data_IF_332277244316
#
_entry.id   IF_332277244316
#
_cell.length_a   1.000
_cell.length_b   1.000
_cell.length_c   1.000
_cell.angle_alpha   90.00
_cell.angle_beta   90.00
_cell.angle_gamma   90.00
#
_symmetry.space_group_name_H-M   'P 1'
#
loop_
_entity.id
_entity.type
_entity.pdbx_description
1 polymer ?
#
# COMPACT_ATOMS: atom_id res chain seq x y z
N UNK A 1 -58.79 -31.19 -43.69
CA UNK A 1 -58.19 -29.50 -44.30
C UNK A 1 -56.78 -29.14 -42.91
N UNK A 2 -55.91 -28.51 -43.58
CA UNK A 2 -54.95 -28.15 -42.92
C UNK A 2 -55.87 -26.35 -42.63
N UNK A 3 -56.06 -25.82 -41.43
CA UNK A 3 -54.50 -24.76 -41.01
C UNK A 3 -54.94 -24.26 -39.68
N UNK A 4 -54.13 -23.81 -38.64
CA UNK A 4 -52.75 -23.07 -38.12
C UNK A 4 -52.49 -22.10 -37.86
N UNK A 5 -51.63 -21.85 -36.39
CA UNK A 5 -51.42 -20.57 -35.80
C UNK A 5 -51.51 -20.32 -34.13
N UNK A 6 -50.17 -21.30 -34.03
CA UNK A 6 -48.92 -20.82 -33.44
C UNK A 6 -49.06 -19.72 -32.21
N UNK A 7 -49.16 -20.19 -31.21
CA UNK A 7 -48.63 -19.80 -29.85
C UNK A 7 -47.19 -19.04 -30.30
N UNK A 8 -46.83 -17.71 -30.15
CA UNK A 8 -45.88 -16.93 -29.45
C UNK A 8 -45.74 -16.64 -28.66
N UNK A 9 -44.69 -17.70 -28.11
CA UNK A 9 -44.02 -17.67 -26.37
C UNK A 9 -42.61 -16.92 -26.88
N UNK A 10 -42.53 -15.63 -26.37
CA UNK A 10 -41.84 -14.97 -25.89
C UNK A 10 -40.45 -15.76 -25.29
N UNK A 11 -39.63 -16.40 -25.51
CA UNK A 11 -38.36 -16.54 -24.40
C UNK A 11 -37.90 -15.78 -25.00
N UNK A 12 -37.35 -14.77 -23.68
CA UNK A 12 -36.64 -13.71 -23.51
C UNK A 12 -35.80 -14.83 -23.00
N UNK A 13 -34.74 -15.10 -24.05
CA UNK A 13 -33.20 -15.76 -23.70
C UNK A 13 -32.97 -14.71 -22.33
N UNK A 14 -32.76 -15.08 -21.24
CA UNK A 14 -32.18 -14.80 -20.28
C UNK A 14 -30.36 -14.54 -20.75
N UNK A 15 -29.93 -13.81 -21.15
CA UNK A 15 -29.11 -13.68 -21.31
C UNK A 15 -28.45 -13.90 -19.40
N UNK A 16 -27.43 -15.20 -19.74
CA UNK A 16 -26.61 -15.68 -18.78
C UNK A 16 -25.14 -14.69 -18.88
N UNK A 17 -25.30 -13.52 -18.62
CA UNK A 17 -24.04 -12.57 -18.70
C UNK A 17 -22.93 -13.48 -17.92
N UNK A 18 -22.20 -14.47 -18.75
CA UNK A 18 -21.31 -15.22 -18.23
C UNK A 18 -20.33 -14.58 -17.21
N UNK A 19 -20.91 -14.23 -15.88
CA UNK A 19 -19.46 -13.78 -14.99
C UNK A 19 -18.17 -14.08 -14.81
N UNK A 20 -17.03 -14.17 -15.89
CA UNK A 20 -16.25 -14.59 -15.61
C UNK A 20 -15.83 -14.81 -14.46
N UNK A 21 -15.63 -16.11 -13.94
CA UNK A 21 -15.51 -15.97 -12.34
C UNK A 21 -14.11 -15.91 -11.86
N UNK A 22 -13.92 -15.14 -11.05
CA UNK A 22 -12.52 -14.29 -10.42
C UNK A 22 -11.65 -15.85 -10.09
N UNK A 23 -10.31 -15.38 -9.70
CA UNK A 23 -9.09 -16.48 -9.67
C UNK A 23 -9.38 -16.82 -8.07
N UNK A 24 -10.24 -16.44 -7.17
CA UNK A 24 -10.34 -16.51 -5.93
C UNK A 24 -12.00 -16.41 -5.92
N UNK A 25 -12.53 -17.43 -5.22
CA UNK A 25 -14.34 -17.09 -4.52
C UNK A 25 -13.97 -16.19 -3.19
N UNK A 26 -13.32 -16.08 -2.14
CA UNK A 26 -13.14 -15.44 -1.08
C UNK A 26 -11.72 -15.45 -0.47
N UNK A 27 -11.43 -13.91 -0.93
CA UNK A 27 -10.56 -13.35 -0.40
C UNK A 27 -10.10 -12.84 1.07
N UNK A 28 -9.10 -12.01 1.75
CA UNK A 28 -8.95 -11.62 2.82
C UNK A 28 -7.99 -10.60 2.53
N UNK A 29 -8.32 -8.94 2.95
CA UNK A 29 -7.04 -8.35 3.06
C UNK A 29 -7.35 -7.78 4.68
N UNK A 30 -6.33 -7.16 5.17
CA UNK A 30 -6.05 -6.66 6.80
C UNK A 30 -5.52 -5.22 6.20
N UNK A 31 -5.94 -4.13 7.13
CA UNK A 31 -5.39 -3.18 7.29
C UNK A 31 -5.59 -1.95 8.25
N UNK A 32 -5.10 -1.08 9.01
CA UNK A 32 -5.14 0.01 9.68
C UNK A 32 -6.34 0.62 8.70
N UNK A 33 -5.48 1.31 7.67
CA UNK A 33 -6.30 2.09 6.95
C UNK A 33 -6.25 3.65 6.92
N UNK A 34 -5.33 4.06 7.91
CA UNK A 34 -5.46 4.83 8.70
C UNK A 34 -4.75 6.63 7.19
N UNK A 35 -5.26 7.44 7.10
CA UNK A 35 -5.17 8.55 6.23
C UNK A 35 -5.27 7.30 5.00
N UNK A 36 -6.91 7.21 4.59
CA UNK A 36 -6.99 6.42 3.44
C UNK A 36 -6.72 6.79 2.12
N UNK A 37 -5.39 5.85 1.40
CA UNK A 37 -4.47 7.32 0.56
C UNK A 37 -4.30 5.94 -0.86
N UNK A 38 -3.82 6.10 -1.96
CA UNK A 38 -4.20 5.54 -3.06
C UNK A 38 -3.53 4.21 -3.05
N UNK A 39 -2.53 3.82 -1.97
CA UNK A 39 -1.65 2.96 -1.83
C UNK A 39 -2.72 1.77 -1.34
N UNK A 40 -4.00 2.02 -0.44
CA UNK A 40 -4.69 1.56 0.27
C UNK A 40 -5.42 1.05 -0.99
N UNK A 41 -5.85 2.03 -1.98
CA UNK A 41 -6.91 1.88 -2.66
C UNK A 41 -6.46 0.95 -4.10
N UNK A 42 -5.35 0.63 -4.15
CA UNK A 42 -4.33 -0.22 -4.94
C UNK A 42 -4.66 -1.25 -4.39
N UNK A 43 -4.12 -1.34 -2.67
CA UNK A 43 -4.42 -3.38 -2.36
C UNK A 43 -5.94 -3.88 -2.52
N UNK A 44 -6.70 -2.93 -2.50
CA UNK A 44 -8.42 -3.11 -2.30
C UNK A 44 -8.58 -3.58 -3.84
N UNK A 45 -8.08 -2.64 -4.79
CA UNK A 45 -8.54 -2.70 -6.34
C UNK A 45 -7.97 -4.41 -6.77
N UNK A 46 -6.95 -4.55 -6.79
CA UNK A 46 -5.93 -5.84 -6.69
C UNK A 46 -6.92 -6.71 -5.98
N UNK A 47 -7.78 -7.12 -4.35
CA UNK A 47 -8.23 -7.92 -4.04
C UNK A 47 -9.47 -7.87 -4.83
N UNK A 48 -10.36 -7.22 -5.04
CA UNK A 48 -11.61 -7.01 -5.76
C UNK A 48 -11.30 -7.38 -7.26
N UNK A 49 -10.23 -7.07 -7.54
CA UNK A 49 -9.46 -7.98 -9.56
C UNK A 49 -9.89 -9.51 -9.15
N UNK A 50 -9.56 -10.09 -8.39
CA UNK A 50 -8.81 -11.23 -8.19
C UNK A 50 -9.47 -12.32 -7.43
N UNK A 51 -10.48 -11.41 -6.81
CA UNK A 51 -11.51 -12.56 -5.64
C UNK A 51 -12.92 -12.25 -5.71
N UNK A 52 -13.76 -12.96 -5.63
CA UNK A 52 -15.44 -12.63 -5.68
C UNK A 52 -15.94 -11.92 -4.89
N UNK A 53 -15.45 -12.22 -3.32
CA UNK A 53 -16.27 -11.92 -1.94
C UNK A 53 -14.50 -11.48 -1.52
N UNK A 54 -14.66 -10.22 -0.57
CA UNK A 54 -13.32 -9.61 -0.16
C UNK A 54 -13.89 -9.75 1.14
N UNK A 55 -13.75 -10.13 2.22
CA UNK A 55 -13.21 -9.36 3.74
C UNK A 55 -12.48 -8.55 3.84
N UNK A 56 -12.75 -7.34 3.99
CA UNK A 56 -11.76 -6.44 4.62
C UNK A 56 -11.26 -5.94 6.09
N UNK A 57 -10.62 -6.70 6.46
CA UNK A 57 -10.56 -6.53 7.84
C UNK A 57 -9.82 -5.27 8.48
N UNK A 58 -10.97 -4.23 9.31
CA UNK A 58 -10.17 -2.86 9.65
C UNK A 58 -9.99 -2.93 10.96
N UNK A 59 -8.30 -2.64 11.40
CA UNK A 59 -7.98 -3.17 12.73
C UNK A 59 -9.48 -2.05 13.74
N UNK A 60 -9.65 -2.90 15.14
CA UNK A 60 -9.89 -1.93 15.98
C UNK A 60 -8.90 -0.70 16.71
N UNK A 61 -9.44 0.81 17.85
CA UNK A 61 -8.39 1.40 17.92
C UNK A 61 -7.46 0.65 18.81
N UNK A 62 -8.05 -0.29 19.75
CA UNK A 62 -7.41 -0.83 20.85
C UNK A 62 -6.17 -1.75 20.01
N UNK A 63 -6.20 -2.77 18.80
CA UNK A 63 -5.72 -3.40 18.26
C UNK A 63 -4.31 -2.10 17.43
N UNK A 64 -5.10 -1.07 16.89
CA UNK A 64 -4.32 0.07 16.68
C UNK A 64 -3.09 0.64 17.05
N UNK A 65 -3.73 1.23 18.01
CA UNK A 65 -2.72 1.38 19.35
C UNK A 65 -1.90 0.38 19.84
N UNK A 66 -1.79 -0.86 19.85
CA UNK A 66 -0.92 -2.11 20.46
C UNK A 66 -0.11 -2.48 19.27
N UNK A 67 -0.40 -2.13 18.23
CA UNK A 67 1.05 -1.91 16.98
C UNK A 67 2.22 -1.31 17.08
N UNK A 68 1.30 0.05 18.05
CA UNK A 68 2.58 1.08 17.87
C UNK A 68 3.51 1.75 16.78
N UNK A 69 2.08 2.34 16.12
CA UNK A 69 2.48 2.85 14.95
C UNK A 69 3.26 4.08 15.34
N UNK A 70 4.18 4.87 14.57
CA UNK A 70 4.93 5.74 14.56
C UNK A 70 4.21 7.25 14.48
N UNK A 71 2.69 7.06 13.93
CA UNK A 71 2.08 8.50 13.75
C UNK A 71 0.66 8.09 14.47
N UNK A 72 -0.36 9.26 14.79
CA UNK A 72 -1.61 8.96 14.91
C UNK A 72 -2.15 8.33 13.88
N UNK A 73 -3.62 7.92 14.89
CA UNK A 73 -4.47 6.82 13.89
C UNK A 73 -5.43 7.73 14.42
N UNK A 74 -6.52 7.85 12.86
CA UNK A 74 -7.79 8.25 13.39
C UNK A 74 -8.61 7.10 13.92
N UNK A 75 -9.52 7.62 14.81
CA UNK A 75 -10.53 6.65 15.37
C UNK A 75 -11.50 5.12 14.36
N UNK A 76 -12.17 4.55 14.99
CA UNK A 76 -12.37 3.39 13.95
C UNK A 76 -13.44 3.62 13.35
N UNK A 77 -14.38 4.61 13.43
CA UNK A 77 -15.67 4.89 12.84
C UNK A 77 -15.08 5.85 11.63
N UNK A 78 -13.93 6.78 11.94
CA UNK A 78 -13.71 7.65 10.86
C UNK A 78 -12.98 7.02 9.93
N UNK A 79 -12.03 5.83 10.18
CA UNK A 79 -11.37 5.22 9.06
C UNK A 79 -12.39 4.21 8.26
N UNK A 80 -13.42 3.68 9.25
CA UNK A 80 -14.51 2.69 8.91
C UNK A 80 -15.21 3.71 7.71
N UNK A 81 -15.43 4.89 7.97
CA UNK A 81 -16.16 5.91 6.81
C UNK A 81 -15.46 5.76 5.49
N UNK A 82 -14.10 6.56 5.71
CA UNK A 82 -13.16 6.37 4.71
C UNK A 82 -13.15 4.92 3.86
N UNK A 83 -13.05 3.66 4.50
CA UNK A 83 -13.05 2.58 3.65
C UNK A 83 -14.34 2.37 2.89
N UNK A 84 -15.61 2.08 3.85
CA UNK A 84 -17.11 2.18 3.00
C UNK A 84 -17.32 3.16 1.70
N UNK A 85 -16.63 4.45 2.12
CA UNK A 85 -16.67 5.42 1.56
C UNK A 85 -16.02 5.12 -0.46
N UNK A 86 -14.23 4.89 -0.11
CA UNK A 86 -13.85 4.39 -1.27
C UNK A 86 -14.26 2.95 -1.82
N UNK A 87 -14.60 1.65 -1.27
CA UNK A 87 -15.59 0.98 -1.40
C UNK A 87 -16.43 0.90 -2.30
N UNK A 88 -17.38 1.88 -2.05
CA UNK A 88 -18.50 2.34 -3.18
C UNK A 88 -17.97 3.63 -4.54
N UNK A 89 -16.76 4.13 -4.00
CA UNK A 89 -16.04 4.84 -5.52
C UNK A 89 -15.88 3.63 -6.12
N UNK A 90 -15.20 2.73 -5.91
CA UNK A 90 -15.02 1.59 -6.95
C UNK A 90 -15.69 0.80 -7.12
N UNK A 91 -17.22 0.69 -6.84
CA UNK A 91 -17.86 -0.14 -6.96
C UNK A 91 -18.17 -1.48 -6.46
N UNK A 92 -17.32 -1.80 -5.38
CA UNK A 92 -17.02 -2.89 -4.99
C UNK A 92 -17.45 -2.88 -3.72
N UNK A 93 -18.43 -2.43 -3.00
CA UNK A 93 -18.95 -2.26 -1.55
C UNK A 93 -19.85 -3.84 -1.77
N UNK A 94 -20.56 -4.09 -2.53
CA UNK A 94 -21.54 -5.09 -2.62
C UNK A 94 -20.80 -6.44 -2.39
N UNK A 95 -19.77 -6.63 -2.39
CA UNK A 95 -18.70 -7.81 -2.72
C UNK A 95 -17.70 -7.73 -1.25
N UNK A 96 -18.02 -6.56 -0.14
CA UNK A 96 -16.83 -6.41 0.66
C UNK A 96 -17.69 -6.61 1.73
N UNK A 97 -17.15 -7.63 2.53
CA UNK A 97 -17.13 -8.20 3.70
C UNK A 97 -16.38 -7.55 5.00
N UNK A 98 -17.07 -6.28 5.90
CA UNK A 98 -16.35 -5.55 6.58
C UNK A 98 -16.24 -6.46 8.36
N UNK A 99 -14.79 -6.66 8.45
CA UNK A 99 -14.58 -7.34 9.40
C UNK A 99 -13.63 -6.31 10.80
N UNK A 100 -13.98 -6.14 11.96
CA UNK A 100 -13.23 -5.73 12.78
C UNK A 100 -12.11 -6.54 13.36
N UNK A 101 -11.08 -5.85 13.30
CA UNK A 101 -10.04 -6.84 13.65
C UNK A 101 -9.16 -6.25 14.92
N UNK A 102 -9.18 -7.03 15.92
CA UNK A 102 -9.33 -7.24 17.31
C UNK A 102 -8.01 -7.71 17.61
N UNK A 103 -7.45 -8.59 16.33
CA UNK A 103 -5.63 -9.08 16.53
C UNK A 103 -5.33 -9.77 15.61
N UNK A 104 -3.97 -9.99 15.23
CA UNK A 104 -2.85 -10.23 14.34
C UNK A 104 -4.04 -11.10 13.32
N UNK A 105 -4.70 -12.04 13.37
CA UNK A 105 -5.26 -13.13 13.16
C UNK A 105 -6.32 -13.00 12.45
N UNK A 106 -7.57 -12.44 13.09
CA UNK A 106 -8.74 -12.08 12.72
C UNK A 106 -9.43 -13.56 11.85
N UNK A 107 -10.48 -13.49 10.76
CA UNK A 107 -10.66 -14.31 10.04
C UNK A 107 -10.18 -15.37 9.34
N UNK A 108 -8.96 -14.55 9.37
CA UNK A 108 -7.38 -15.70 8.63
C UNK A 108 -7.39 -17.17 8.79
N UNK A 109 -7.71 -17.50 10.50
CA UNK A 109 -7.74 -18.55 11.21
C UNK A 109 -9.30 -19.17 11.50
N UNK A 110 -9.96 -18.53 11.19
CA UNK A 110 -11.73 -18.96 11.34
C UNK A 110 -12.54 -19.38 10.24
N UNK A 111 -12.50 -18.95 9.35
CA UNK A 111 -12.95 -19.03 7.91
C UNK A 111 -12.33 -19.73 7.22
N UNK A 112 -13.13 -21.02 7.09
CA UNK A 112 -12.71 -22.69 6.22
C UNK A 112 -13.36 -21.82 4.84
N UNK A 113 -13.71 -20.88 4.35
CA UNK A 113 -13.87 -20.87 2.70
C UNK A 113 -12.65 -19.62 1.92
N UNK A 114 -11.66 -19.32 3.04
CA UNK A 114 -10.94 -18.14 2.62
C UNK A 114 -10.00 -18.96 1.89
N UNK A 115 -9.59 -18.39 0.21
CA UNK A 115 -8.62 -19.13 -0.50
C UNK A 115 -7.32 -18.26 -0.48
N UNK A 116 -7.62 -17.28 -0.31
CA UNK A 116 -6.09 -15.96 -0.58
C UNK A 116 -6.13 -14.96 0.31
N UNK A 117 -4.80 -14.13 0.85
CA UNK A 117 -4.77 -13.68 1.40
C UNK A 117 -3.66 -12.07 0.82
N UNK A 118 -4.21 -11.27 0.61
CA UNK A 118 -3.96 -9.90 -0.04
C UNK A 118 -2.96 -9.37 1.00
N UNK A 119 -1.84 -9.48 0.69
CA UNK A 119 -0.64 -8.32 1.61
C UNK A 119 -0.25 -6.79 0.77
N UNK A 120 0.36 -6.32 1.19
CA UNK A 120 1.71 -5.62 0.37
C UNK A 120 2.79 -5.90 1.08
N UNK A 121 3.90 -5.44 -0.02
CA UNK A 121 5.43 -6.10 0.62
C UNK A 121 5.30 -5.54 1.95
N UNK A 122 4.95 -5.00 2.63
CA UNK A 122 5.32 -4.64 3.87
C UNK A 122 4.52 -5.13 5.07
N UNK A 123 3.29 -6.20 4.67
CA UNK A 123 2.79 -6.64 5.64
C UNK A 123 3.19 -8.23 5.19
N UNK A 124 3.81 -8.32 4.36
CA UNK A 124 4.13 -9.83 3.46
C UNK A 124 4.56 -11.04 4.87
N UNK A 125 5.57 -10.60 5.34
CA UNK A 125 6.08 -11.09 6.88
C UNK A 125 5.21 -11.39 7.62
N UNK A 126 4.02 -10.74 7.85
CA UNK A 126 3.22 -10.99 8.93
C UNK A 126 2.20 -11.66 8.08
N UNK A 127 2.05 -11.69 7.06
CA UNK A 127 1.09 -12.99 6.48
C UNK A 127 1.69 -13.81 6.45
N UNK A 128 2.68 -14.25 6.11
CA UNK A 128 3.38 -15.69 6.33
C UNK A 128 3.39 -16.04 7.95
N UNK A 129 2.76 -15.32 8.62
CA UNK A 129 2.99 -15.59 10.35
C UNK A 129 1.61 -15.93 10.30
N UNK A 130 0.28 -15.37 9.80
CA UNK A 130 -1.24 -15.63 10.15
C UNK A 130 -1.48 -17.20 9.38
N UNK A 131 -0.62 -17.42 8.06
CA UNK A 131 -1.07 -17.90 7.37
C UNK A 131 -0.17 -19.74 8.02
N UNK A 132 0.85 -19.36 8.72
CA UNK A 132 1.61 -20.65 9.61
C UNK A 132 0.27 -20.90 10.67
N UNK A 133 0.01 -19.53 11.63
CA UNK A 133 -0.79 -20.16 12.59
C UNK A 133 -2.51 -20.83 11.95
N UNK A 134 -2.71 -20.43 10.37
CA UNK A 134 -4.05 -21.10 9.85
C UNK A 134 -3.41 -22.29 10.02
N UNK A 135 -2.36 -23.14 9.39
CA UNK A 135 -2.35 -24.42 9.06
C UNK A 135 -2.10 -25.21 10.19
N UNK A 136 -1.74 -24.84 11.55
CA UNK A 136 -1.40 -25.08 12.30
C UNK A 136 -3.06 -25.39 13.80
N UNK A 137 -3.69 -24.75 13.30
CA UNK A 137 -4.95 -25.03 13.79
C UNK A 137 -6.03 -25.98 12.86
N UNK A 138 -5.29 -26.55 11.38
CA UNK A 138 -5.65 -27.61 10.45
C UNK A 138 -6.66 -27.09 9.73
N UNK A 139 -6.66 -25.86 9.18
CA UNK A 139 -6.64 -25.34 7.87
C UNK A 139 -6.03 -25.58 6.72
N UNK A 140 -6.71 -25.03 5.61
CA UNK A 140 -5.67 -25.34 4.29
C UNK A 140 -4.90 -23.69 4.11
N UNK A 141 -4.13 -23.51 3.80
CA UNK A 141 -3.02 -22.79 4.07
C UNK A 141 -3.56 -21.50 2.37
N UNK A 142 -3.79 -20.60 2.81
CA UNK A 142 -4.22 -19.71 2.10
C UNK A 142 -2.80 -19.54 1.01
N UNK A 143 -3.20 -19.14 -0.53
CA UNK A 143 -2.33 -18.06 -0.97
C UNK A 143 -2.03 -16.97 -0.56
N UNK A 144 -1.11 -16.77 -0.50
CA UNK A 144 -0.41 -15.27 0.12
C UNK A 144 0.11 -14.79 -1.63
N UNK A 145 -0.79 -13.14 -1.44
CA UNK A 145 -1.19 -12.37 -3.27
C UNK A 145 0.19 -11.25 -2.59
N UNK A 146 1.19 -11.32 -3.08
CA UNK A 146 1.64 -9.19 -2.41
C UNK A 146 1.23 -8.73 -3.40
N UNK A 147 1.27 -7.33 -3.23
CA UNK A 147 0.74 -6.43 -3.78
C UNK A 147 2.10 -5.54 -3.93
N UNK A 148 2.00 -4.87 -4.70
CA UNK A 148 3.45 -4.08 -4.79
C UNK A 148 2.98 -2.47 -4.14
N UNK A 149 3.69 -2.28 -3.89
CA UNK A 149 3.83 -0.62 -3.12
C UNK A 149 3.65 0.45 -4.29
N UNK A 150 2.73 1.46 -4.20
CA UNK A 150 3.19 2.72 -5.34
C UNK A 150 3.96 3.44 -4.33
N UNK A 151 4.79 3.91 -5.70
CA UNK A 151 5.52 5.24 -5.08
C UNK A 151 4.87 6.48 -5.28
N UNK A 152 4.80 7.81 -4.78
CA UNK A 152 4.79 9.26 -4.50
C UNK A 152 5.57 9.66 -5.82
N UNK A 153 5.62 11.07 -6.04
CA UNK A 153 6.15 11.74 -6.90
C UNK A 153 7.57 11.76 -6.33
N UNK A 154 8.08 11.59 -5.48
CA UNK A 154 9.08 11.15 -5.35
C UNK A 154 9.89 10.25 -5.10
N UNK A 155 9.43 9.44 -6.05
CA UNK A 155 10.12 7.57 -5.73
C UNK A 155 10.21 6.90 -4.51
N UNK A 156 9.32 7.64 -3.75
CA UNK A 156 9.33 6.81 -2.37
C UNK A 156 7.97 6.02 -2.16
N UNK A 157 7.80 5.01 -1.54
CA UNK A 157 6.55 4.30 -1.14
C UNK A 157 5.24 5.52 -0.78
N UNK A 158 3.64 5.87 -1.28
CA UNK A 158 2.71 6.22 -0.31
C UNK A 158 2.40 5.29 0.84
N UNK A 159 2.59 6.32 1.98
CA UNK A 159 1.97 5.29 3.51
C UNK A 159 1.36 6.18 4.06
N UNK A 160 0.63 5.97 5.19
CA UNK A 160 0.12 6.81 6.02
C UNK A 160 1.20 7.62 7.20
N UNK A 161 2.38 7.19 7.49
CA UNK A 161 3.27 8.14 8.12
C UNK A 161 3.54 9.21 7.38
N UNK A 162 4.12 8.93 5.90
CA UNK A 162 4.34 10.00 5.13
C UNK A 162 3.03 11.69 5.12
N UNK A 163 2.14 10.68 5.06
CA UNK A 163 0.65 11.62 4.84
C UNK A 163 0.72 12.61 6.28
N UNK A 164 1.08 11.95 7.43
CA UNK A 164 0.69 12.23 8.35
C UNK A 164 1.80 13.21 8.76
N UNK A 165 3.16 12.99 8.37
CA UNK A 165 4.44 14.09 8.69
C UNK A 165 3.90 15.16 6.82
N UNK A 166 3.09 15.26 6.54
CA UNK A 166 3.07 16.21 5.49
C UNK A 166 3.73 16.27 4.36
N UNK A 167 4.69 14.86 4.30
CA UNK A 167 5.49 14.86 3.11
C UNK A 167 4.79 14.98 2.03
N UNK A 168 3.95 14.05 1.68
CA UNK A 168 2.77 13.36 0.70
C UNK A 168 1.30 13.95 1.35
N UNK A 169 0.71 14.18 -0.26
CA UNK A 169 -1.33 14.41 0.20
C UNK A 169 -1.15 12.28 -0.35
N UNK A 170 -2.51 12.76 0.05
CA UNK A 170 -3.07 11.02 -0.45
C UNK A 170 -3.48 10.47 -1.30
N UNK A 171 -3.06 11.20 -2.86
CA UNK A 171 -2.34 10.71 -3.42
C UNK A 171 -1.18 10.74 -4.50
N UNK A 172 -0.14 11.22 -3.68
CA UNK A 172 1.41 10.67 -3.81
C UNK A 172 1.46 12.00 -3.59
N UNK A 173 1.45 12.94 -3.96
CA UNK A 173 1.94 14.69 -4.80
C UNK A 173 3.00 14.72 -3.84
N UNK A 174 4.16 15.47 -3.87
CA UNK A 174 4.76 16.06 -2.73
C UNK A 174 4.54 17.06 -2.24
N UNK A 175 3.84 17.25 -0.95
CA UNK A 175 3.67 18.92 -0.28
C UNK A 175 5.22 19.37 -0.82
N UNK A 176 5.55 20.72 -1.51
CA UNK A 176 6.31 21.66 -1.96
C UNK A 176 6.98 21.74 -0.13
N UNK A 177 8.43 21.71 0.17
CA UNK A 177 8.70 22.25 1.37
C UNK A 177 9.41 23.27 1.45
N UNK A 178 8.47 24.35 1.56
CA UNK A 178 9.06 25.38 1.72
C UNK A 178 9.85 26.18 2.30
N UNK A 179 11.36 25.88 1.91
CA UNK A 179 12.47 26.17 3.03
C UNK A 179 13.03 27.57 2.70
N UNK A 180 12.64 28.89 3.18
CA UNK A 180 12.55 30.15 3.33
C UNK A 180 11.87 30.55 2.50
N UNK A 181 11.88 31.62 1.82
CA UNK A 181 11.65 32.48 0.45
C UNK A 181 11.58 31.40 -0.58
N UNK A 182 12.48 30.78 -0.42
CA UNK A 182 12.97 29.85 -2.15
C UNK A 182 11.87 28.44 -2.10
N UNK A 183 11.55 28.44 -3.20
CA UNK A 183 11.02 27.12 -3.63
C UNK A 183 12.13 26.14 -3.89
N UNK A 184 12.69 25.15 -3.82
CA UNK A 184 13.24 24.37 -4.02
C UNK A 184 12.89 23.07 -4.39
N UNK A 185 12.72 22.94 -6.35
CA UNK A 185 12.66 21.53 -6.18
C UNK A 185 13.97 20.78 -6.84
N UNK A 186 13.73 19.57 -5.82
CA UNK A 186 14.46 18.20 -6.03
C UNK A 186 14.35 17.50 -7.30
N UNK A 187 15.29 17.90 -8.41
CA UNK A 187 15.18 17.00 -9.29
C UNK A 187 15.47 15.83 -8.78
N UNK A 188 14.70 14.59 -9.24
CA UNK A 188 15.73 12.98 -9.20
C UNK A 188 16.67 12.84 -10.17
N UNK A 189 17.84 12.61 -9.39
CA UNK A 189 19.01 11.71 -10.21
C UNK A 189 20.22 12.29 -10.60
N UNK A 190 21.30 12.63 -10.05
CA UNK A 190 22.36 11.93 -10.37
C UNK A 190 23.33 11.97 -9.43
N UNK A 191 23.80 10.61 -9.11
CA UNK A 191 25.31 10.61 -8.23
C UNK A 191 26.15 10.88 -9.10
N UNK A 192 26.57 12.22 -8.09
CA UNK A 192 28.54 12.78 -8.74
C UNK A 192 28.98 12.02 -7.57
N UNK A 193 29.85 11.29 -8.18
CA UNK A 193 31.43 10.68 -7.24
C UNK A 193 32.40 11.79 -7.50
N UNK A 194 32.81 12.66 -6.43
CA UNK A 194 33.86 13.20 -6.18
C UNK A 194 35.37 12.41 -5.48
N UNK A 195 35.33 11.67 -7.01
CA UNK A 195 36.43 11.13 -6.65
C UNK A 195 37.47 12.29 -7.51
N UNK A 196 38.66 13.16 -6.76
CA UNK A 196 39.34 13.86 -6.71
C UNK A 196 40.78 13.12 -6.29
N UNK A 197 41.43 11.85 -7.58
CA UNK A 197 42.65 12.10 -7.45
C UNK A 197 43.12 12.89 -7.11
N UNK A 198 44.23 13.33 -6.48
CA UNK A 198 45.88 13.89 -6.40
C UNK A 198 46.38 13.35 -7.84
N UNK A 199 46.99 14.74 -8.16
CA UNK A 199 48.63 14.86 -8.29
C UNK A 199 48.87 16.10 -9.50
N UNK A 200 49.70 16.99 -9.01
CA UNK A 200 51.03 18.02 -9.73
C UNK A 200 50.74 18.71 -10.78
N UNK A 201 51.42 19.87 -11.12
CA UNK A 201 52.59 20.68 -10.44
C UNK A 201 52.78 21.95 -11.32
N UNK A 202 53.92 22.41 -10.86
CA UNK A 202 54.20 23.84 -11.31
C UNK A 202 53.14 25.00 -12.25
N UNK A 203 53.24 26.34 -11.79
CA UNK A 203 54.68 26.89 -11.81
C UNK A 203 54.22 28.40 -11.20
N UNK A 204 55.42 28.98 -10.51
CA UNK A 204 55.88 30.43 -10.65
C UNK A 204 54.64 31.55 -9.50
N UNK A 205 55.16 32.15 -8.91
CA UNK A 205 56.81 33.13 -9.15
C UNK A 205 56.28 34.19 -7.21
N UNK A 206 58.11 34.43 -7.06
CA UNK A 206 58.08 35.49 -6.40
C UNK A 206 57.70 35.87 -5.14
N UNK A 207 58.46 35.69 -3.52
CA UNK A 207 59.83 35.96 -3.26
C UNK A 207 60.17 36.49 -2.47
N UNK A 208 61.40 36.11 -1.42
CA UNK A 208 61.92 36.94 -0.68
C UNK A 208 61.72 37.11 0.82
N UNK A 209 62.06 36.52 2.02
CA UNK A 209 62.45 36.76 3.39
C UNK A 209 63.34 36.35 3.88
N UNK A 210 64.13 35.35 3.66
CA UNK A 210 64.72 34.76 4.62
C UNK A 210 65.90 35.30 5.66
N UNK A 211 66.65 34.52 6.82
CA UNK A 211 66.47 34.56 8.59
C UNK A 211 67.25 34.91 8.87
N UNK A 212 67.70 34.54 10.30
CA UNK A 212 67.29 33.63 11.15
C UNK A 212 67.33 34.06 12.55
N UNK A 213 67.22 32.83 13.69
CA UNK A 213 67.87 32.50 14.87
C UNK A 213 66.38 32.81 16.08
N UNK A 214 66.91 32.20 17.47
CA UNK A 214 67.21 31.13 17.60
C UNK A 214 66.14 29.80 18.77
N UNK A 215 66.55 28.73 18.52
CA UNK A 215 67.30 27.79 19.26
C UNK A 215 67.11 27.81 20.89
N UNK A 216 66.00 27.79 21.89
CA UNK A 216 66.91 26.08 22.94
C UNK A 216 65.70 26.10 23.64
N UNK A 217 65.33 25.00 24.30
CA UNK A 217 64.92 24.14 25.41
C UNK A 217 63.77 24.46 25.73
#
# INVERSE_FOLDING_TARGET
MRYGGRASTWVMACTLRQRSRRRYSLGIVAGTFSKFHKGHRYLLSRAFSLADIVIVCLTTDDFARRLGKEHPVEEYCERLKSLVNALRDMGTAHRAIIWPLNDMYGPAVTEKGAEVLFVSEESFLRGLKVNRARVSRGLRGLDIYVVPLLLAEDGRPISSTRIWRGEIDAEGRAKAKIYGDAIVWRAAGRRVDHGLRSRRAEEEEGGAGEPPGEAEE
#
